data_IF_129503365001
#
_entry.id   IF_129503365001
#
_cell.length_a   1.000
_cell.length_b   1.000
_cell.length_c   1.000
_cell.angle_alpha   90.00
_cell.angle_beta   90.00
_cell.angle_gamma   90.00
#
_symmetry.space_group_name_H-M   'P 1'
#
loop_
_entity.id
_entity.type
_entity.pdbx_description
1 polymer ?
#
# COMPACT_ATOMS: atom_id res chain seq x y z
N UNK A 1 -23.26 -58.66 2.21
CA UNK A 1 -22.73 -58.26 1.42
C UNK A 1 -21.82 -57.38 2.11
N UNK A 2 -20.31 -57.07 2.32
CA UNK A 2 -19.57 -56.26 2.76
C UNK A 2 -19.67 -55.16 0.97
N UNK A 3 -19.91 -53.84 1.95
CA UNK A 3 -19.54 -53.10 0.76
C UNK A 3 -18.36 -52.51 0.68
N UNK A 4 -17.72 -53.07 -0.10
CA UNK A 4 -16.21 -52.58 -0.81
C UNK A 4 -16.24 -51.16 -1.29
N UNK A 5 -15.59 -50.06 -0.42
CA UNK A 5 -15.80 -48.85 -0.65
C UNK A 5 -14.79 -49.15 -1.08
N UNK A 6 -14.43 -48.42 -3.06
CA UNK A 6 -13.35 -48.20 -3.76
C UNK A 6 -12.90 -46.82 -3.15
N UNK A 7 -11.47 -47.02 -2.68
CA UNK A 7 -10.79 -45.45 -2.13
C UNK A 7 -9.21 -45.79 -2.95
N UNK A 8 -8.66 -44.80 -2.77
CA UNK A 8 -7.34 -44.39 -2.91
C UNK A 8 -6.16 -44.59 -2.07
N UNK A 9 -5.10 -45.45 -1.89
CA UNK A 9 -4.48 -45.55 -0.68
C UNK A 9 -3.25 -45.12 -1.39
N UNK A 10 -2.42 -44.85 -0.24
CA UNK A 10 -0.81 -44.66 -0.48
C UNK A 10 -0.04 -46.13 -0.44
N UNK A 11 0.69 -46.27 -1.66
CA UNK A 11 1.74 -47.35 -1.90
C UNK A 11 2.62 -46.88 -2.20
N UNK A 12 3.75 -47.47 -1.75
CA UNK A 12 5.24 -47.33 -2.34
C UNK A 12 6.08 -48.92 -2.67
N UNK A 13 4.81 -49.63 -3.18
CA UNK A 13 5.26 -50.93 -3.32
C UNK A 13 5.58 -51.13 -5.26
N UNK A 14 6.92 -51.51 -5.55
CA UNK A 14 7.02 -51.41 -7.30
C UNK A 14 5.86 -52.20 -8.24
N UNK A 15 5.61 -53.23 -7.59
CA UNK A 15 4.13 -54.14 -8.41
C UNK A 15 2.76 -53.66 -8.47
N UNK A 16 2.55 -52.64 -7.55
CA UNK A 16 1.09 -51.98 -7.91
C UNK A 16 0.88 -51.15 -8.83
N UNK A 17 -0.18 -50.90 -9.00
CA UNK A 17 -1.20 -49.99 -10.50
C UNK A 17 -1.14 -48.74 -9.83
N UNK A 18 0.14 -47.94 -9.84
CA UNK A 18 0.08 -46.72 -9.43
C UNK A 18 -0.92 -45.46 -9.92
N UNK A 19 -1.83 -44.59 -9.40
CA UNK A 19 -2.08 -43.51 -9.76
C UNK A 19 -1.71 -41.96 -9.63
N UNK A 20 -1.34 -41.20 -10.16
CA UNK A 20 -1.56 -39.76 -9.99
C UNK A 20 -2.68 -38.87 -9.24
N UNK A 21 -2.82 -38.84 -8.49
CA UNK A 21 -4.06 -38.44 -7.47
C UNK A 21 -4.41 -37.11 -6.76
N UNK A 22 -5.15 -36.35 -7.68
CA UNK A 22 -5.21 -34.45 -7.01
C UNK A 22 -5.67 -34.92 -5.71
N UNK A 23 -5.53 -34.38 -4.29
CA UNK A 23 -6.63 -34.32 -3.25
C UNK A 23 -6.71 -32.48 -3.20
N UNK A 24 -8.12 -32.48 -2.68
CA UNK A 24 -8.53 -30.71 -2.82
C UNK A 24 -8.99 -30.96 -1.16
N UNK A 25 -8.51 -29.34 -0.33
CA UNK A 25 -9.35 -29.35 1.14
C UNK A 25 -10.63 -29.36 0.77
N UNK A 26 -11.54 -29.39 1.57
CA UNK A 26 -12.79 -29.76 1.31
C UNK A 26 -13.38 -28.88 2.79
N UNK A 27 -14.52 -28.57 3.34
CA UNK A 27 -14.86 -28.18 4.62
C UNK A 27 -14.45 -29.54 5.56
N UNK A 28 -14.52 -29.00 6.88
CA UNK A 28 -14.40 -30.31 8.46
C UNK A 28 -15.93 -30.83 8.06
N UNK A 29 -15.40 -32.36 8.23
CA UNK A 29 -16.41 -33.46 8.17
C UNK A 29 -16.99 -33.40 6.14
N UNK A 30 -16.47 -33.22 5.90
CA UNK A 30 -16.51 -33.22 4.29
C UNK A 30 -15.85 -33.69 3.60
N UNK A 31 -15.28 -34.42 3.92
CA UNK A 31 -14.08 -35.32 2.94
C UNK A 31 -13.75 -36.37 3.94
N UNK A 32 -13.36 -37.31 2.84
CA UNK A 32 -13.27 -39.32 3.60
C UNK A 32 -11.95 -39.24 3.40
N UNK A 33 -10.55 -38.32 3.41
CA UNK A 33 -9.37 -38.26 3.17
C UNK A 33 -9.06 -37.18 4.80
N UNK A 34 -7.66 -37.71 5.25
CA UNK A 34 -6.73 -36.54 6.17
C UNK A 34 -5.68 -36.67 5.33
N UNK A 35 -4.95 -34.95 5.85
CA UNK A 35 -3.23 -35.40 5.36
C UNK A 35 -2.90 -35.88 6.65
N UNK A 36 -1.83 -37.02 6.57
CA UNK A 36 -0.90 -37.59 7.31
C UNK A 36 0.23 -37.09 7.67
N UNK A 37 0.64 -36.86 6.02
CA UNK A 37 2.51 -36.07 6.25
C UNK A 37 2.18 -35.25 5.23
N UNK A 38 2.95 -34.49 5.93
CA UNK A 38 2.74 -33.09 4.96
C UNK A 38 4.57 -32.93 4.49
N UNK A 39 5.62 -33.90 4.70
CA UNK A 39 6.84 -33.67 4.80
C UNK A 39 7.18 -32.83 2.64
N UNK A 40 8.36 -32.29 2.79
CA UNK A 40 8.96 -31.47 1.84
C UNK A 40 8.88 -32.17 0.51
N UNK A 41 8.66 -33.88 -0.02
CA UNK A 41 8.67 -34.38 -0.82
C UNK A 41 7.64 -34.82 -1.45
N UNK A 42 6.50 -35.27 -0.30
CA UNK A 42 5.31 -35.84 -1.11
C UNK A 42 4.49 -35.04 0.22
N UNK A 43 3.14 -34.99 0.07
CA UNK A 43 1.95 -35.43 0.95
C UNK A 43 0.81 -36.15 0.67
N UNK A 44 1.02 -36.67 1.96
CA UNK A 44 0.33 -38.76 1.93
C UNK A 44 -1.21 -38.08 2.92
N UNK A 45 -1.95 -38.68 1.81
CA UNK A 45 -2.98 -38.44 2.35
C UNK A 45 -3.42 -40.15 2.61
N UNK A 46 -4.42 -39.80 3.75
CA UNK A 46 -5.05 -41.31 4.03
C UNK A 46 -7.19 -41.53 4.44
N UNK A 47 -7.33 -42.92 3.75
CA UNK A 47 -8.64 -42.95 4.02
C UNK A 47 -9.50 -42.96 5.39
N UNK A 48 -9.99 -42.03 5.98
CA UNK A 48 -10.85 -42.03 7.15
C UNK A 48 -12.42 -42.81 6.74
N UNK A 49 -12.78 -43.76 6.90
CA UNK A 49 -14.76 -44.07 7.24
C UNK A 49 -14.91 -43.07 7.65
N UNK A 50 -16.75 -43.00 7.40
CA UNK A 50 -17.33 -42.00 7.87
C UNK A 50 -18.24 -42.81 8.80
N UNK A 51 -18.19 -42.13 10.18
CA UNK A 51 -18.80 -42.57 11.09
C UNK A 51 -20.51 -42.00 10.88
N UNK A 52 -21.52 -43.06 10.86
CA UNK A 52 -22.89 -42.56 10.98
C UNK A 52 -22.81 -42.06 9.66
N UNK A 53 -22.03 -42.33 8.68
CA UNK A 53 -22.64 -41.90 7.55
C UNK A 53 -22.28 -40.49 7.14
N UNK A 54 -21.42 -39.72 8.17
CA UNK A 54 -20.94 -38.46 8.11
C UNK A 54 -19.47 -38.85 7.78
N UNK A 55 -18.47 -38.14 6.99
CA UNK A 55 -17.75 -38.11 6.28
C UNK A 55 -16.39 -37.78 7.88
N UNK A 56 -15.18 -38.20 8.64
CA UNK A 56 -14.31 -37.81 9.31
C UNK A 56 -13.19 -36.55 8.63
N UNK A 57 -12.89 -37.02 7.55
CA UNK A 57 -11.60 -36.27 6.91
C UNK A 57 -12.38 -34.86 6.50
N UNK A 58 -11.54 -33.77 6.14
CA UNK A 58 -11.28 -32.44 5.11
C UNK A 58 -10.74 -32.41 3.85
N UNK A 59 -10.38 -33.61 3.13
CA UNK A 59 -9.44 -33.81 1.46
C UNK A 59 -10.79 -35.03 0.92
N UNK A 60 -10.79 -34.33 -0.05
CA UNK A 60 -11.39 -35.49 -1.28
C UNK A 60 -10.68 -35.31 -2.77
N UNK A 61 -10.39 -36.96 -2.90
CA UNK A 61 -9.71 -37.03 -4.21
C UNK A 61 -10.28 -36.44 -5.71
N UNK A 62 -11.01 -35.29 -5.48
CA UNK A 62 -11.44 -33.93 -6.53
C UNK A 62 -10.84 -33.02 -6.55
N UNK A 63 -11.37 -32.51 -8.11
CA UNK A 63 -10.91 -31.15 -8.73
C UNK A 63 -11.90 -30.25 -8.11
N UNK A 64 -11.92 -29.57 -7.30
CA UNK A 64 -12.90 -28.49 -7.06
C UNK A 64 -12.80 -27.16 -8.11
N UNK A 65 -14.23 -27.16 -8.91
CA UNK A 65 -14.21 -26.29 -10.10
C UNK A 65 -14.46 -25.24 -9.27
N UNK A 66 -13.92 -24.00 -10.05
CA UNK A 66 -14.32 -22.96 -9.41
C UNK A 66 -15.50 -22.33 -10.30
N UNK A 67 -16.33 -21.81 -9.80
CA UNK A 67 -18.01 -21.59 -9.98
C UNK A 67 -17.63 -20.51 -10.70
N UNK A 68 -18.29 -20.13 -12.20
CA UNK A 68 -18.54 -18.95 -12.92
C UNK A 68 -18.82 -17.87 -12.14
N UNK A 69 -18.29 -16.57 -11.90
CA UNK A 69 -18.57 -15.25 -11.43
C UNK A 69 -19.14 -14.19 -12.48
N UNK A 70 -20.68 -13.65 -12.08
CA UNK A 70 -21.19 -12.81 -13.28
C UNK A 70 -21.01 -11.27 -12.14
N UNK A 71 -20.15 -10.52 -12.38
CA UNK A 71 -20.52 -8.97 -11.89
C UNK A 71 -21.07 -7.94 -12.98
N UNK A 72 -22.15 -7.35 -12.51
CA UNK A 72 -22.75 -6.46 -13.23
C UNK A 72 -22.69 -5.04 -12.97
N UNK A 73 -22.48 -4.00 -13.11
CA UNK A 73 -22.48 -2.78 -12.47
C UNK A 73 -23.07 -1.74 -13.57
N UNK A 74 -24.25 -0.73 -13.35
CA UNK A 74 -24.75 0.09 -14.03
C UNK A 74 -24.70 1.67 -13.32
N UNK A 75 -24.72 2.57 -13.63
CA UNK A 75 -24.52 3.92 -13.32
C UNK A 75 -25.02 4.69 -13.81
N UNK A 76 -25.62 6.00 -12.81
CA UNK A 76 -26.46 7.37 -13.30
C UNK A 76 -25.48 8.36 -12.37
N UNK A 77 -25.10 9.36 -13.54
CA UNK A 77 -24.20 10.51 -13.28
C UNK A 77 -25.30 11.85 -13.60
N UNK A 78 -25.20 12.56 -12.76
CA UNK A 78 -25.71 13.73 -13.14
C UNK A 78 -25.20 14.92 -12.81
N UNK A 79 -25.11 16.34 -13.75
CA UNK A 79 -24.84 17.42 -13.04
C UNK A 79 -25.30 18.72 -12.81
N UNK A 80 -25.72 19.34 -11.65
CA UNK A 80 -26.79 20.93 -11.35
C UNK A 80 -25.48 21.95 -11.19
N UNK A 81 -25.81 22.76 -12.45
CA UNK A 81 -24.86 23.98 -11.43
C UNK A 81 -26.07 25.28 -11.71
N UNK A 82 -26.54 25.16 -10.81
CA UNK A 82 -27.97 26.41 -10.43
C UNK A 82 -27.38 27.90 -10.33
N UNK A 83 -25.80 27.96 -10.21
CA UNK A 83 -25.36 29.40 -10.43
C UNK A 83 -23.90 29.28 -11.17
N UNK A 84 -23.29 29.86 -11.62
CA UNK A 84 -21.95 30.22 -12.06
C UNK A 84 -20.76 29.54 -11.14
N UNK A 85 -21.35 29.86 -10.00
CA UNK A 85 -20.59 29.84 -8.50
C UNK A 85 -20.77 28.36 -7.97
N UNK A 86 -21.75 27.47 -8.19
CA UNK A 86 -22.00 26.55 -7.36
C UNK A 86 -22.11 25.09 -8.23
N UNK A 87 -21.62 24.27 -8.32
CA UNK A 87 -21.61 22.98 -9.02
C UNK A 87 -21.24 22.08 -8.20
N UNK A 88 -22.57 20.90 -8.33
CA UNK A 88 -22.99 19.84 -7.83
C UNK A 88 -22.82 18.57 -8.92
N UNK A 89 -22.28 17.84 -8.40
CA UNK A 89 -21.88 16.36 -9.01
C UNK A 89 -22.51 15.30 -8.41
N UNK A 90 -23.23 14.26 -8.64
CA UNK A 90 -23.79 12.97 -8.46
C UNK A 90 -23.21 11.73 -8.90
N UNK A 91 -23.56 11.27 -8.30
CA UNK A 91 -23.16 9.23 -9.14
C UNK A 91 -23.89 8.65 -8.04
N UNK A 92 -24.88 7.65 -8.79
CA UNK A 92 -25.37 6.14 -8.21
C UNK A 92 -24.97 5.44 -8.75
N UNK A 93 -24.66 4.10 -8.73
CA UNK A 93 -23.99 2.92 -9.25
C UNK A 93 -24.61 1.71 -8.16
N UNK A 94 -25.65 0.91 -9.01
CA UNK A 94 -26.14 -0.14 -8.79
C UNK A 94 -25.11 -1.74 -9.24
N UNK A 95 -24.73 -2.37 -8.36
CA UNK A 95 -24.09 -3.82 -8.84
C UNK A 95 -24.40 -5.02 -8.60
N UNK A 96 -24.41 -6.30 -9.37
CA UNK A 96 -25.00 -7.45 -8.78
C UNK A 96 -23.78 -7.85 -9.12
N UNK A 97 -23.01 -8.79 -7.80
CA UNK A 97 -22.11 -9.54 -8.13
C UNK A 97 -22.23 -10.99 -7.77
N UNK A 98 -22.82 -11.86 -8.54
CA UNK A 98 -23.40 -12.92 -8.21
C UNK A 98 -21.72 -13.82 -8.73
N UNK A 99 -21.21 -14.70 -7.42
CA UNK A 99 -20.26 -15.66 -7.09
C UNK A 99 -20.14 -16.91 -7.38
N UNK A 100 -21.51 -17.16 -7.75
CA UNK A 100 -21.48 -18.94 -8.30
C UNK A 100 -22.97 -19.10 -8.63
N UNK A 101 -22.84 -18.91 -10.50
CA UNK A 101 -23.77 -19.11 -11.12
C UNK A 101 -24.49 -20.31 -10.96
N UNK A 102 -24.13 -21.35 -10.43
CA UNK A 102 -24.39 -22.42 -9.89
C UNK A 102 -25.23 -23.12 -8.76
N UNK A 103 -25.54 -21.86 -7.95
CA UNK A 103 -26.18 -21.93 -6.79
C UNK A 103 -26.91 -20.61 -6.50
N UNK A 104 -28.41 -20.60 -5.81
CA UNK A 104 -28.97 -19.68 -5.59
C UNK A 104 -28.96 -19.60 -4.40
N UNK A 105 -28.22 -20.42 -3.54
CA UNK A 105 -28.07 -20.21 -1.86
C UNK A 105 -27.02 -19.20 -1.69
N UNK A 106 -26.42 -18.75 -2.22
CA UNK A 106 -25.42 -17.28 -1.57
C UNK A 106 -26.17 -16.07 -2.65
N UNK A 107 -27.32 -15.61 -3.30
CA UNK A 107 -28.14 -14.44 -3.84
C UNK A 107 -28.32 -14.05 -2.87
N UNK A 108 -28.18 -13.81 -1.80
CA UNK A 108 -29.45 -13.13 -1.06
C UNK A 108 -28.18 -11.28 -1.06
N UNK A 109 -26.78 -11.87 -1.05
CA UNK A 109 -25.80 -10.51 -0.93
C UNK A 109 -25.11 -10.12 -2.44
N UNK A 110 -26.10 -10.61 -3.55
CA UNK A 110 -25.38 -10.01 -4.61
C UNK A 110 -25.59 -8.79 -5.22
N UNK A 111 -26.59 -7.91 -4.39
CA UNK A 111 -27.06 -6.29 -4.95
C UNK A 111 -26.13 -5.59 -4.22
N UNK A 112 -25.80 -4.35 -4.57
CA UNK A 112 -25.16 -3.72 -3.70
C UNK A 112 -25.07 -2.27 -4.46
N UNK A 113 -25.44 -0.72 -3.47
CA UNK A 113 -25.58 0.47 -3.95
C UNK A 113 -24.45 1.12 -3.33
N UNK A 114 -24.20 1.82 -4.42
CA UNK A 114 -23.01 3.31 -4.27
C UNK A 114 -23.51 4.77 -4.32
N UNK A 115 -22.97 5.27 -3.84
CA UNK A 115 -23.60 6.86 -3.80
C UNK A 115 -22.12 8.08 -3.54
N UNK A 116 -22.10 9.02 -4.76
CA UNK A 116 -21.40 10.30 -4.20
C UNK A 116 -22.09 11.56 -4.62
N UNK A 117 -21.89 11.99 -4.17
CA UNK A 117 -21.87 13.33 -4.26
C UNK A 117 -21.18 14.67 -4.28
N UNK A 118 -20.44 14.99 -4.88
CA UNK A 118 -19.46 16.49 -4.76
C UNK A 118 -20.66 17.88 -4.71
N UNK A 119 -20.53 18.48 -3.74
CA UNK A 119 -20.77 20.45 -4.28
C UNK A 119 -19.30 21.16 -3.88
N UNK A 120 -19.46 21.82 -4.88
CA UNK A 120 -18.15 22.98 -5.08
C UNK A 120 -19.28 23.99 -4.90
N UNK A 121 -18.84 25.50 -4.31
CA UNK A 121 -19.28 26.86 -3.82
C UNK A 121 -17.98 27.99 -4.18
N UNK A 122 -18.29 28.58 -4.73
CA UNK A 122 -17.68 29.96 -5.00
C UNK A 122 -17.92 30.85 -3.92
N UNK A 123 -17.00 30.83 -3.14
CA UNK A 123 -17.57 31.88 -2.13
C UNK A 123 -17.18 33.63 -1.81
N UNK A 124 -15.81 33.35 -2.44
CA UNK A 124 -15.16 34.63 -2.69
C UNK A 124 -14.37 34.66 -4.45
N UNK A 125 -14.18 35.54 -4.90
CA UNK A 125 -13.52 36.09 -5.92
C UNK A 125 -13.24 37.39 -5.74
N UNK A 126 -12.06 37.73 -5.33
CA UNK A 126 -11.05 39.10 -5.90
C UNK A 126 -9.88 38.53 -6.37
N UNK A 127 -8.97 39.32 -4.92
CA UNK A 127 -7.47 39.11 -5.23
C UNK A 127 -7.31 37.41 -4.91
N UNK A 128 -7.68 36.89 -3.83
CA UNK A 128 -7.91 35.14 -3.53
C UNK A 128 -9.25 34.85 -4.09
N UNK A 129 -8.91 33.26 -4.64
CA UNK A 129 -10.00 32.79 -4.83
C UNK A 129 -10.48 31.93 -3.65
N UNK A 130 -11.61 31.71 -3.27
CA UNK A 130 -11.70 31.06 -1.99
C UNK A 130 -13.37 30.31 -2.68
N UNK A 131 -13.08 29.01 -2.16
CA UNK A 131 -13.90 28.00 -2.73
C UNK A 131 -14.01 27.17 -1.41
N UNK A 132 -15.66 26.59 -1.37
CA UNK A 132 -15.72 25.82 -0.51
C UNK A 132 -16.16 24.53 -1.12
N UNK A 133 -16.28 23.15 -0.52
CA UNK A 133 -16.50 21.78 -1.05
C UNK A 133 -16.88 21.07 -0.23
N UNK A 134 -17.37 20.14 -0.79
CA UNK A 134 -17.83 18.64 0.10
C UNK A 134 -17.93 17.68 -1.19
N UNK A 135 -17.57 16.11 -0.44
CA UNK A 135 -18.01 15.18 -0.90
C UNK A 135 -18.37 13.97 -0.20
N UNK A 136 -19.44 13.53 -0.39
CA UNK A 136 -19.88 12.41 0.37
C UNK A 136 -20.30 11.24 -0.23
N UNK A 137 -19.30 10.05 0.10
CA UNK A 137 -19.73 8.49 -0.45
C UNK A 137 -20.69 8.11 0.04
N UNK A 138 -21.30 6.67 -0.39
CA UNK A 138 -21.98 5.94 0.73
C UNK A 138 -21.86 4.55 0.23
N UNK A 139 -21.12 3.39 0.50
CA UNK A 139 -20.36 2.37 -0.36
C UNK A 139 -21.40 0.97 0.60
N UNK A 140 -22.57 0.59 0.09
CA UNK A 140 -22.84 -0.89 0.72
C UNK A 140 -22.17 -1.86 1.12
N UNK A 141 -22.09 -2.64 1.77
CA UNK A 141 -20.89 -3.63 2.03
C UNK A 141 -21.34 -4.89 0.58
N UNK A 142 -22.38 -4.89 0.54
CA UNK A 142 -22.39 -6.14 -0.82
C UNK A 142 -22.58 -5.34 -2.23
N UNK A 143 -21.66 -3.79 -2.37
CA UNK A 143 -21.23 -3.28 -3.42
C UNK A 143 -19.90 -3.62 -3.91
N UNK A 144 -19.81 -4.22 -5.17
CA UNK A 144 -18.71 -4.76 -5.96
C UNK A 144 -18.36 -4.04 -7.11
N UNK A 145 -17.56 -3.00 -6.84
CA UNK A 145 -16.83 -2.40 -8.25
C UNK A 145 -16.09 -3.57 -8.93
N UNK A 146 -16.24 -2.70 -10.29
CA UNK A 146 -15.33 -3.70 -11.37
C UNK A 146 -13.76 -3.10 -11.05
N UNK A 147 -13.36 -1.78 -10.64
CA UNK A 147 -11.98 -1.44 -10.28
C UNK A 147 -12.07 -1.12 -9.22
N UNK A 148 -10.54 -0.82 -8.69
CA UNK A 148 -10.44 -0.02 -7.34
C UNK A 148 -10.74 1.34 -7.09
N UNK A 149 -11.74 1.25 -6.11
CA UNK A 149 -12.26 2.89 -5.77
C UNK A 149 -10.92 3.62 -5.52
N UNK A 150 -10.37 3.03 -4.54
CA UNK A 150 -9.23 4.40 -3.83
C UNK A 150 -7.94 3.68 -4.10
N UNK A 151 -6.80 5.03 -4.01
CA UNK A 151 -5.49 4.44 -3.67
C UNK A 151 -4.84 3.18 -2.62
N UNK A 152 -3.89 2.91 -3.15
CA UNK A 152 -2.83 1.77 -2.94
C UNK A 152 -2.26 2.23 -1.38
N UNK A 153 -2.69 3.51 -0.90
CA UNK A 153 -2.50 3.99 0.31
C UNK A 153 -3.22 4.35 1.18
N UNK A 154 -4.51 4.06 0.45
CA UNK A 154 -5.65 4.85 1.49
C UNK A 154 -5.75 3.58 2.92
N UNK A 155 -5.67 2.33 2.88
CA UNK A 155 -5.80 1.68 4.19
C UNK A 155 -4.45 1.84 5.26
N UNK A 156 -3.62 2.44 4.49
CA UNK A 156 -2.32 2.90 5.02
C UNK A 156 -2.89 4.57 6.23
N UNK A 157 -2.92 5.13 4.99
CA UNK A 157 -3.41 6.31 5.58
C UNK A 157 -4.62 6.11 6.13
N UNK A 158 -5.58 5.30 6.52
CA UNK A 158 -6.32 5.79 7.47
C UNK A 158 -6.51 4.35 8.69
N UNK A 159 -4.78 3.72 8.73
CA UNK A 159 -4.94 2.86 9.73
C UNK A 159 -5.75 1.68 9.66
N UNK A 160 -6.44 1.44 8.58
CA UNK A 160 -7.76 0.44 8.39
C UNK A 160 -6.85 -0.90 8.59
N UNK A 161 -7.43 -1.89 9.68
CA UNK A 161 -7.10 -3.28 9.26
C UNK A 161 -7.70 -3.97 8.04
N UNK A 162 -7.13 -5.00 8.72
CA UNK A 162 -7.79 -6.08 7.25
C UNK A 162 -9.55 -6.39 8.30
N UNK A 163 -9.89 -5.96 8.96
CA UNK A 163 -11.20 -6.61 9.39
C UNK A 163 -12.17 -4.97 9.21
N UNK A 164 -11.86 -3.84 8.28
CA UNK A 164 -13.09 -2.92 8.48
C UNK A 164 -14.18 -3.82 7.28
N UNK A 165 -15.17 -3.65 8.21
CA UNK A 165 -16.55 -3.77 7.63
C UNK A 165 -17.78 -3.47 7.52
N UNK A 166 -18.57 -3.67 6.66
CA UNK A 166 -20.14 -3.09 6.43
C UNK A 166 -20.47 -1.88 5.64
N UNK A 167 -21.28 -1.56 5.45
CA UNK A 167 -21.66 -0.12 4.96
C UNK A 167 -20.47 1.06 5.17
N UNK A 168 -20.07 1.60 4.28
CA UNK A 168 -19.15 2.60 4.65
C UNK A 168 -19.50 3.89 3.80
N UNK A 169 -19.34 5.10 4.92
CA UNK A 169 -19.63 6.26 4.77
C UNK A 169 -18.31 7.09 4.71
N UNK A 170 -18.16 7.63 3.47
CA UNK A 170 -16.90 8.80 3.66
C UNK A 170 -17.18 10.05 3.22
N UNK A 171 -17.36 10.94 4.02
CA UNK A 171 -17.27 12.42 3.94
C UNK A 171 -16.15 13.29 3.82
N UNK A 172 -15.71 14.02 2.74
CA UNK A 172 -14.66 15.03 2.95
C UNK A 172 -14.81 15.93 2.59
N UNK A 173 -14.98 17.23 3.58
CA UNK A 173 -15.25 18.86 3.06
C UNK A 173 -14.00 19.87 3.36
N UNK A 174 -14.05 20.94 3.12
CA UNK A 174 -12.88 22.18 3.60
C UNK A 174 -13.06 23.40 3.01
N UNK A 175 -11.81 23.84 2.56
CA UNK A 175 -11.40 25.44 1.92
C UNK A 175 -10.30 25.11 0.86
N UNK A 176 -10.78 25.77 -0.04
CA UNK A 176 -9.61 25.88 -1.09
C UNK A 176 -9.28 27.33 -1.36
N UNK A 177 -8.57 27.97 -0.97
CA UNK A 177 -7.93 29.25 -0.99
C UNK A 177 -6.92 29.92 -2.01
N UNK A 178 -7.36 30.13 -3.28
CA UNK A 178 -6.21 30.67 -4.43
C UNK A 178 -5.31 31.47 -4.29
N UNK A 179 -4.05 31.95 -4.40
CA UNK A 179 -4.06 33.30 -5.35
C UNK A 179 -3.33 33.32 -6.68
N UNK A 180 -3.72 33.84 -7.23
CA UNK A 180 -3.70 33.00 -9.21
C UNK A 180 -2.62 33.53 -8.84
N UNK A 181 -1.98 32.43 -10.33
CA UNK A 181 0.00 32.77 -10.61
C UNK A 181 1.03 32.79 -9.06
N UNK A 182 -0.17 32.68 -7.83
CA UNK A 182 1.38 32.53 -6.64
C UNK A 182 1.10 31.38 -5.90
N UNK A 183 -0.36 30.99 -5.98
CA UNK A 183 -0.18 29.30 -5.21
C UNK A 183 -1.77 29.12 -4.46
N UNK A 184 -1.49 28.41 -3.89
CA UNK A 184 -2.40 27.56 -3.33
C UNK A 184 -2.67 27.09 -1.77
N UNK A 185 -3.66 27.30 -0.69
CA UNK A 185 -3.87 26.77 0.63
C UNK A 185 -5.17 26.01 0.59
N UNK A 186 -5.23 24.62 0.89
CA UNK A 186 -6.45 23.83 0.88
C UNK A 186 -6.11 23.34 2.45
N UNK A 187 -7.12 23.11 3.06
CA UNK A 187 -7.73 22.53 4.58
C UNK A 187 -8.73 21.70 4.01
N UNK A 188 -8.88 20.56 4.65
CA UNK A 188 -9.60 19.05 4.55
C UNK A 188 -9.84 18.72 5.93
N UNK A 189 -10.98 18.55 6.04
CA UNK A 189 -11.50 17.63 6.81
C UNK A 189 -12.57 16.37 6.55
N UNK A 190 -11.87 14.85 6.87
CA UNK A 190 -12.64 14.08 6.03
C UNK A 190 -12.58 13.15 7.80
N UNK A 191 -14.07 12.05 7.25
CA UNK A 191 -14.46 11.40 8.02
C UNK A 191 -14.31 10.32 6.95
N UNK A 192 -14.29 9.36 7.72
CA UNK A 192 -14.42 7.71 7.46
C UNK A 192 -15.33 7.18 8.18
N UNK A 193 -16.65 6.11 8.13
CA UNK A 193 -17.00 5.22 8.69
C UNK A 193 -17.45 4.03 7.73
N UNK A 194 -17.26 2.41 8.79
CA UNK A 194 -17.56 1.78 8.69
C UNK A 194 -18.79 0.98 9.50
N UNK A 195 -19.68 0.67 8.82
CA UNK A 195 -20.89 0.45 10.03
C UNK A 195 -20.46 -0.37 11.18
N UNK A 196 -19.51 -1.65 10.43
CA UNK A 196 -19.38 -2.60 11.46
C UNK A 196 -18.42 -2.08 12.63
N UNK A 197 -17.46 -1.95 12.49
CA UNK A 197 -16.21 -1.63 13.19
C UNK A 197 -15.32 -0.65 13.28
N UNK A 198 -15.28 0.13 12.48
CA UNK A 198 -14.24 1.47 12.37
C UNK A 198 -14.66 2.73 12.44
N UNK A 199 -14.28 3.98 12.56
CA UNK A 199 -14.51 5.15 12.53
C UNK A 199 -13.49 6.10 12.67
N UNK A 200 -13.03 7.07 11.90
CA UNK A 200 -11.86 8.20 11.82
C UNK A 200 -12.20 9.43 11.55
N UNK A 201 -11.52 10.39 11.88
CA UNK A 201 -11.43 11.05 11.59
C UNK A 201 -10.41 11.84 10.80
N UNK A 202 -10.01 12.86 10.00
CA UNK A 202 -8.55 13.12 8.98
C UNK A 202 -8.42 14.92 8.74
N UNK A 203 -7.65 15.21 9.30
CA UNK A 203 -7.76 16.94 9.00
C UNK A 203 -6.23 16.78 7.78
N UNK A 204 -6.26 17.48 6.84
CA UNK A 204 -5.04 17.38 6.03
C UNK A 204 -5.24 19.23 5.18
N UNK A 205 -4.24 19.53 5.55
CA UNK A 205 -3.13 21.00 5.16
C UNK A 205 -2.18 20.93 4.08
N UNK A 206 -2.50 20.92 2.98
CA UNK A 206 -1.80 21.22 2.07
C UNK A 206 -1.90 22.75 1.28
N UNK A 207 -0.11 22.93 1.33
CA UNK A 207 0.17 24.96 0.70
C UNK A 207 1.31 24.15 -0.17
N UNK A 208 1.15 25.17 -1.08
CA UNK A 208 1.90 25.50 -2.19
C UNK A 208 2.23 27.19 -3.04
N UNK A 209 3.28 27.23 -2.64
CA UNK A 209 3.14 29.28 -2.99
C UNK A 209 4.61 29.15 -4.05
N UNK A 210 4.87 29.97 -4.92
CA UNK A 210 5.22 30.50 -5.50
C UNK A 210 5.29 32.12 -5.27
N UNK A 211 6.46 32.62 -4.36
CA UNK A 211 6.50 33.85 -4.05
C UNK A 211 7.51 34.74 -4.54
N UNK A 212 7.84 35.23 -5.31
CA UNK A 212 9.07 35.78 -6.03
C UNK A 212 10.35 35.04 -5.84
N UNK A 213 10.99 34.92 -4.81
CA UNK A 213 11.85 34.46 -4.55
C UNK A 213 11.51 32.46 -4.01
N UNK A 214 10.78 32.73 -3.34
CA UNK A 214 10.45 31.12 -2.68
C UNK A 214 9.60 30.38 -2.80
N UNK A 215 9.78 29.57 -2.63
CA UNK A 215 8.89 28.30 -3.47
C UNK A 215 8.57 27.78 -1.92
N UNK A 216 7.36 27.75 -1.14
CA UNK A 216 6.72 27.12 -0.28
C UNK A 216 6.06 25.56 -0.78
N UNK A 217 6.29 24.09 -0.49
CA UNK A 217 5.33 23.42 -0.15
C UNK A 217 5.56 22.43 0.81
N UNK A 218 4.07 22.39 1.36
CA UNK A 218 3.91 21.69 2.72
C UNK A 218 2.53 20.74 2.45
N UNK A 219 2.44 20.00 3.22
CA UNK A 219 1.68 18.85 2.83
C UNK A 219 1.80 18.36 4.45
N UNK A 220 0.34 18.47 5.47
CA UNK A 220 0.35 18.01 6.76
C UNK A 220 -1.29 16.81 6.83
N UNK A 221 -0.92 15.89 7.45
CA UNK A 221 -2.23 14.89 8.02
C UNK A 221 -2.27 14.84 9.35
N UNK A 222 -3.40 14.80 10.19
CA UNK A 222 -3.45 14.36 11.44
C UNK A 222 -4.75 13.21 11.43
N UNK A 223 -4.59 12.49 11.42
CA UNK A 223 -5.74 10.99 11.93
C UNK A 223 -5.86 10.97 13.45
N UNK A 224 -7.35 10.39 13.36
CA UNK A 224 -7.88 10.00 14.76
C UNK A 224 -8.83 8.99 14.57
N UNK A 225 -8.44 7.90 14.82
CA UNK A 225 -9.02 6.48 14.26
C UNK A 225 -9.43 5.90 15.17
N UNK A 226 -10.81 5.07 15.57
CA UNK A 226 -11.30 4.08 16.23
C UNK A 226 -11.72 2.69 15.98
N UNK A 227 -11.02 1.68 15.98
CA UNK A 227 -11.72 0.38 15.48
C UNK A 227 -11.97 -0.21 17.07
N UNK A 228 -12.57 -1.64 16.27
CA UNK A 228 -13.14 -2.47 17.45
C UNK A 228 -12.13 -2.68 18.38
N UNK A 229 -10.84 -2.97 18.14
CA UNK A 229 -9.79 -3.52 18.86
C UNK A 229 -8.64 -2.59 19.15
N UNK A 230 -8.49 -1.27 18.35
CA UNK A 230 -7.66 -0.66 18.58
C UNK A 230 -8.32 1.13 18.35
N UNK A 231 -7.46 2.01 19.21
CA UNK A 231 -7.32 3.28 18.26
C UNK A 231 -5.82 3.83 17.86
N UNK A 232 -5.91 4.61 16.82
CA UNK A 232 -4.53 5.50 15.87
C UNK A 232 -4.76 6.45 16.14
N UNK A 233 -3.60 7.98 16.44
CA UNK A 233 -3.07 8.35 15.86
C UNK A 233 -1.70 8.53 14.87
N UNK A 234 -2.57 9.43 13.80
CA UNK A 234 -1.37 9.07 12.66
C UNK A 234 -1.47 10.76 12.27
N UNK A 235 0.14 11.22 12.28
CA UNK A 235 0.52 12.21 12.24
C UNK A 235 1.54 12.06 10.84
N UNK A 236 1.29 12.68 9.79
CA UNK A 236 2.51 13.30 8.72
C UNK A 236 2.70 14.78 8.63
N UNK A 237 3.60 15.19 8.00
CA UNK A 237 4.16 16.00 7.60
C UNK A 237 5.14 16.04 6.61
N UNK A 238 5.32 16.85 5.15
CA UNK A 238 6.32 17.22 4.47
C UNK A 238 6.47 18.31 4.35
N UNK A 239 7.34 19.03 4.67
CA UNK A 239 7.42 20.66 3.95
C UNK A 239 8.91 20.94 3.67
N UNK A 240 8.96 21.52 2.36
CA UNK A 240 9.72 21.73 1.62
C UNK A 240 9.99 23.62 1.42
N UNK A 241 10.98 24.43 1.70
CA UNK A 241 10.82 25.63 1.53
C UNK A 241 12.38 25.91 0.53
N UNK A 242 11.97 26.70 -0.34
CA UNK A 242 12.96 26.51 -1.25
C UNK A 242 13.53 28.46 -1.85
N UNK A 243 14.70 29.25 -1.42
CA UNK A 243 14.86 30.58 -1.53
C UNK A 243 15.73 30.26 -3.56
N UNK A 244 14.93 30.83 -4.26
CA UNK A 244 15.88 31.76 -5.05
C UNK A 244 16.50 32.69 -5.12
N UNK A 245 17.59 32.65 -6.15
CA UNK A 245 18.49 33.96 -5.92
C UNK A 245 19.57 33.82 -7.12
N UNK A 246 19.46 34.63 -8.32
CA UNK A 246 19.98 34.92 -9.69
C UNK A 246 19.45 33.06 -10.25
N UNK A 247 20.62 32.29 -10.70
CA UNK A 247 20.70 31.11 -11.14
C UNK A 247 21.06 30.38 -9.46
N UNK A 248 20.58 30.52 -8.58
CA UNK A 248 20.72 28.94 -7.56
C UNK A 248 19.92 29.58 -6.96
N UNK A 249 19.96 28.53 -5.74
CA UNK A 249 19.08 27.95 -4.48
C UNK A 249 19.00 27.36 -3.49
N UNK A 250 18.34 27.84 -2.48
CA UNK A 250 18.52 27.11 -1.25
C UNK A 250 17.96 26.51 -0.80
N UNK A 251 17.75 25.39 -0.45
CA UNK A 251 16.22 25.19 0.47
C UNK A 251 16.47 24.06 1.82
N UNK A 252 15.78 24.03 2.56
CA UNK A 252 15.42 23.02 4.08
C UNK A 252 13.86 21.85 3.17
N UNK A 253 14.07 20.77 4.20
CA UNK A 253 13.27 20.20 4.19
C UNK A 253 12.99 18.98 4.88
N UNK A 254 11.61 19.15 5.73
CA UNK A 254 11.29 18.86 6.63
C UNK A 254 9.90 17.78 6.36
N UNK A 255 10.14 16.41 7.22
CA UNK A 255 9.58 15.40 7.29
C UNK A 255 9.11 14.73 8.30
N UNK A 256 8.18 14.40 8.81
CA UNK A 256 7.59 14.08 9.86
C UNK A 256 6.58 12.89 9.82
N UNK A 257 7.00 11.51 10.52
CA UNK A 257 5.74 10.70 10.85
C UNK A 257 5.87 10.38 12.04
N UNK A 258 4.01 10.22 12.65
CA UNK A 258 4.08 9.61 14.21
C UNK A 258 3.19 8.74 14.02
N UNK A 259 2.87 7.37 14.06
CA UNK A 259 2.02 6.58 13.92
C UNK A 259 2.00 5.87 14.88
N UNK A 260 1.09 6.30 16.32
CA UNK A 260 0.81 5.45 17.31
C UNK A 260 -0.18 4.55 17.11
N UNK A 261 -0.54 3.17 17.05
CA UNK A 261 -1.60 2.24 17.29
C UNK A 261 -1.77 1.75 18.77
N UNK A 262 -2.78 1.71 19.43
CA UNK A 262 -3.19 0.96 20.59
C UNK A 262 -4.13 -0.29 20.62
N UNK A 263 -3.88 -0.88 21.28
CA UNK A 263 -4.49 -2.03 21.30
C UNK A 263 -5.53 -1.61 22.81
N UNK A 264 -7.22 -1.89 22.51
CA UNK A 264 -7.95 -1.14 23.26
C UNK A 264 -8.16 -2.49 24.74
N UNK A 265 -7.51 -3.40 24.81
CA UNK A 265 -7.60 -4.33 25.81
C UNK A 265 -6.70 -4.41 26.74
N UNK A 266 -5.32 -4.41 25.97
CA UNK A 266 -4.21 -4.26 26.70
C UNK A 266 -3.01 -2.59 27.07
N UNK A 267 -3.78 -2.09 25.95
CA UNK A 267 -3.31 -0.47 25.97
C UNK A 267 -2.02 -0.80 25.51
N UNK A 268 -1.80 -1.49 24.93
CA UNK A 268 -0.28 -1.90 24.83
C UNK A 268 -0.13 -1.24 23.25
N UNK A 269 1.06 -0.65 22.66
CA UNK A 269 1.35 -0.47 21.25
C UNK A 269 1.62 -1.66 20.24
N UNK A 270 0.43 -1.38 18.72
CA UNK A 270 0.66 -2.45 18.35
C UNK A 270 1.96 -2.09 17.43
N UNK A 271 2.93 -3.39 16.26
CA UNK A 271 3.38 -3.27 15.73
C UNK A 271 3.79 -2.13 14.74
N UNK A 272 2.32 -1.81 13.89
CA UNK A 272 2.63 -0.86 13.37
C UNK A 272 2.50 0.47 13.73
N UNK A 273 2.87 0.33 15.37
CA UNK A 273 3.29 1.53 15.72
C UNK A 273 4.73 2.62 15.41
N UNK A 274 5.05 3.52 14.57
CA UNK A 274 6.78 4.04 14.29
C UNK A 274 6.52 5.61 14.30
N UNK A 275 7.80 5.95 13.93
CA UNK A 275 7.83 7.45 14.16
C UNK A 275 8.93 7.45 13.38
N UNK A 276 9.55 8.82 12.70
CA UNK A 276 10.74 9.06 12.25
C UNK A 276 10.22 10.89 12.28
N UNK A 277 11.77 11.15 12.02
CA UNK A 277 11.54 13.21 11.76
C UNK A 277 12.60 12.59 10.94
N UNK A 278 12.79 13.52 10.44
CA UNK A 278 14.07 13.63 9.06
C UNK A 278 14.01 15.35 8.65
N UNK A 279 14.78 16.10 8.77
CA UNK A 279 15.05 17.66 8.75
C UNK A 279 16.92 17.16 7.69
N UNK A 280 16.96 18.54 6.80
CA UNK A 280 17.69 18.93 6.16
C UNK A 280 17.40 20.02 4.79
N UNK A 281 19.56 19.96 4.59
CA UNK A 281 19.50 21.23 3.79
C UNK A 281 19.78 21.14 2.28
N UNK A 282 19.61 21.74 1.24
CA UNK A 282 20.26 21.47 0.16
C UNK A 282 20.06 22.67 -1.16
N UNK A 283 21.30 22.82 -1.80
CA UNK A 283 21.82 23.69 -2.53
C UNK A 283 21.74 23.08 -3.93
N UNK A 284 21.32 24.23 -4.95
CA UNK A 284 21.29 23.98 -6.40
C UNK A 284 21.98 25.46 -7.28
N UNK A 285 22.63 25.08 -8.21
CA UNK A 285 22.63 26.02 -9.19
C UNK A 285 22.10 25.53 -10.92
N UNK A 286 21.36 26.70 -11.53
CA UNK A 286 21.30 26.54 -13.25
C UNK A 286 19.78 26.86 -13.17
N UNK A 287 18.59 25.80 -13.89
CA UNK A 287 17.80 25.96 -14.19
C UNK A 287 17.17 24.77 -13.57
N UNK A 288 16.03 24.33 -12.77
CA UNK A 288 15.64 22.99 -12.40
C UNK A 288 14.84 22.40 -13.43
N UNK A 289 14.60 22.78 -14.57
CA UNK A 289 13.74 22.00 -16.12
C UNK A 289 14.20 22.18 -17.10
N UNK A 290 16.04 22.64 -16.85
CA UNK A 290 16.70 22.39 -18.00
C UNK A 290 18.33 21.81 -17.43
N UNK A 291 18.97 22.36 -17.60
CA UNK A 291 20.76 21.99 -16.82
C UNK A 291 20.62 22.71 -15.67
N UNK A 292 20.85 21.69 -14.30
CA UNK A 292 21.19 21.82 -13.13
C UNK A 292 22.05 20.96 -12.50
N UNK A 293 22.07 21.35 -11.18
CA UNK A 293 23.18 20.71 -9.91
C UNK A 293 22.70 21.02 -8.87
N UNK A 294 22.71 20.40 -7.82
CA UNK A 294 21.57 19.97 -6.88
C UNK A 294 21.75 19.00 -5.48
N UNK A 295 22.86 19.51 -4.73
CA UNK A 295 23.09 18.75 -3.40
C UNK A 295 22.45 18.87 -2.19
N UNK A 296 22.31 18.03 -1.50
CA UNK A 296 21.13 18.36 -0.46
C UNK A 296 22.32 17.24 0.85
N UNK A 297 21.89 17.26 2.24
CA UNK A 297 22.34 16.33 2.99
C UNK A 297 21.61 16.37 3.61
N UNK A 298 21.01 15.02 4.12
CA UNK A 298 19.65 15.25 5.10
C UNK A 298 19.73 13.85 6.21
N UNK A 299 19.37 14.24 7.47
CA UNK A 299 19.71 13.77 8.54
C UNK A 299 18.19 13.03 9.10
N UNK A 300 18.40 11.38 9.06
CA UNK A 300 16.51 10.90 9.90
C UNK A 300 16.93 10.22 10.63
N UNK A 301 16.11 10.11 12.30
CA UNK A 301 15.71 9.56 13.09
C UNK A 301 14.97 8.41 13.06
N UNK A 302 15.13 7.26 13.11
CA UNK A 302 13.47 6.21 12.97
C UNK A 302 13.34 5.39 14.56
N UNK A 303 12.01 5.82 14.80
CA UNK A 303 11.87 4.92 16.36
C UNK A 303 10.92 3.62 15.78
N UNK A 304 11.07 2.51 16.32
CA UNK A 304 9.70 1.73 16.33
C UNK A 304 9.89 1.28 17.45
N UNK A 305 8.62 0.49 17.72
CA UNK A 305 8.29 -0.25 19.09
C UNK A 305 9.09 -1.57 19.17
N UNK A 306 9.61 -1.46 20.60
CA UNK A 306 10.99 -1.86 21.44
C UNK A 306 11.13 -2.47 22.14
N UNK A 307 10.07 -3.37 22.83
CA UNK A 307 9.51 -3.63 24.12
C UNK A 307 8.83 -2.61 25.35
N UNK A 308 7.94 -3.03 24.24
CA UNK A 308 6.00 -2.37 24.48
C UNK A 308 6.53 -0.88 24.12
N UNK A 309 7.91 -0.09 23.93
CA UNK A 309 7.63 1.39 24.05
C UNK A 309 8.22 1.63 22.69
N UNK A 310 7.98 2.77 21.82
CA UNK A 310 8.23 3.66 20.78
C UNK A 310 9.54 4.51 21.32
N UNK A 311 10.54 3.88 20.62
CA UNK A 311 12.34 4.25 20.95
C UNK A 311 13.08 4.06 19.44
N UNK A 312 14.51 4.77 19.67
CA UNK A 312 14.99 5.34 19.08
C UNK A 312 15.75 3.51 18.20
N UNK A 313 15.59 3.11 16.78
CA UNK A 313 16.26 2.11 16.44
C UNK A 313 17.63 2.73 15.58
N UNK A 314 17.49 3.30 14.80
CA UNK A 314 18.45 3.81 14.00
C UNK A 314 18.59 5.71 13.66
N UNK A 315 19.74 5.88 13.41
CA UNK A 315 19.64 7.19 12.78
C UNK A 315 20.38 6.58 11.10
N UNK A 316 20.05 7.49 10.20
CA UNK A 316 20.55 7.63 8.99
C UNK A 316 20.94 8.91 8.71
N UNK A 317 21.99 9.32 7.92
CA UNK A 317 22.86 10.47 7.34
C UNK A 317 22.69 10.14 5.54
N UNK A 318 22.08 11.39 5.02
CA UNK A 318 21.98 10.94 3.50
C UNK A 318 22.37 12.40 2.56
N UNK A 319 23.80 11.98 1.50
CA UNK A 319 24.28 12.57 0.89
C UNK A 319 23.50 12.71 -0.92
N UNK A 320 22.56 13.74 -1.19
CA UNK A 320 22.47 13.15 -2.24
C UNK A 320 22.77 14.25 -3.15
N UNK A 321 23.03 13.86 -4.81
CA UNK A 321 23.80 14.65 -5.80
C UNK A 321 22.34 14.76 -7.00
N UNK A 322 21.53 16.01 -7.51
CA UNK A 322 20.62 15.41 -8.94
C UNK A 322 21.02 16.26 -9.77
N UNK A 323 21.09 15.84 -10.88
CA UNK A 323 21.82 16.81 -12.10
C UNK A 323 21.35 16.33 -12.78
N UNK A 324 21.07 17.45 -13.73
CA UNK A 324 20.68 17.43 -15.20
C UNK A 324 21.81 18.34 -16.11
N UNK A 325 22.87 17.35 -16.53
CA UNK A 325 24.45 18.01 -17.16
C UNK A 325 24.05 18.11 -17.92
N UNK A 326 23.41 17.64 -18.85
CA UNK A 326 23.49 17.93 -20.19
C UNK A 326 22.05 17.87 -20.81
N UNK A 327 21.58 19.14 -21.71
CA UNK A 327 20.25 18.64 -22.58
C UNK A 327 20.28 20.12 -23.52
N UNK A 328 20.95 19.11 -24.67
CA UNK A 328 20.33 19.62 -25.86
C UNK A 328 19.39 19.29 -27.32
N UNK A 329 19.35 19.59 -27.87
CA UNK A 329 18.46 18.81 -29.21
C UNK A 329 18.65 17.41 -29.48
N UNK A 330 19.85 17.19 -29.35
CA UNK A 330 20.48 15.70 -29.60
C UNK A 330 21.27 14.87 -28.73
N UNK A 331 21.35 16.09 -27.07
CA UNK A 331 21.94 14.49 -26.07
C UNK A 331 21.52 15.63 -24.65
N UNK A 332 20.40 14.47 -24.14
CA UNK A 332 20.71 14.82 -22.47
C UNK A 332 21.93 13.89 -22.15
N UNK A 333 21.94 14.27 -20.42
CA UNK A 333 22.53 13.47 -19.55
C UNK A 333 21.88 14.09 -18.07
N UNK A 334 21.70 12.98 -17.52
CA UNK A 334 20.97 13.18 -16.00
C UNK A 334 21.85 11.82 -15.10
N UNK A 335 22.22 12.70 -13.89
CA UNK A 335 22.72 12.02 -13.16
C UNK A 335 22.30 12.20 -11.75
N UNK A 336 22.30 11.20 -10.62
CA UNK A 336 21.40 10.69 -9.71
C UNK A 336 22.53 10.02 -8.74
N UNK A 337 22.70 10.48 -7.84
CA UNK A 337 23.55 9.91 -6.40
C UNK A 337 22.94 10.01 -4.97
N UNK A 338 22.58 8.83 -4.34
CA UNK A 338 22.39 8.66 -2.74
C UNK A 338 23.27 7.97 -2.50
N UNK A 339 23.76 8.81 -1.56
CA UNK A 339 24.98 8.08 -0.51
C UNK A 339 24.05 8.09 0.94
N UNK A 340 23.79 7.08 1.53
CA UNK A 340 23.25 6.98 2.63
C UNK A 340 24.27 6.02 3.67
N UNK A 341 23.98 6.38 4.93
CA UNK A 341 25.12 6.22 6.24
C UNK A 341 23.89 5.22 7.44
N UNK A 342 23.50 4.27 7.68
CA UNK A 342 22.58 3.89 8.70
C UNK A 342 23.39 3.74 9.76
N UNK A 343 23.63 4.39 11.19
CA UNK A 343 23.97 4.12 12.19
C UNK A 343 22.86 3.53 13.31
N UNK A 344 22.83 2.13 13.99
CA UNK A 344 22.58 1.94 14.88
C UNK A 344 22.36 2.28 15.92
N UNK A 345 21.28 2.50 17.10
CA UNK A 345 21.70 2.73 18.65
C UNK A 345 21.99 1.22 19.05
N UNK A 346 21.85 0.27 18.45
CA UNK A 346 22.30 -1.16 19.05
C UNK A 346 23.86 -1.55 18.59
N UNK A 347 25.18 -1.10 19.76
CA UNK A 347 26.67 -1.01 19.64
C UNK A 347 26.73 -2.23 19.14
N UNK A 348 26.10 -3.77 18.89
CA UNK A 348 26.30 -4.99 18.33
C UNK A 348 26.36 -5.13 16.56
N UNK A 349 25.51 -3.77 16.38
CA UNK A 349 25.23 -3.56 14.85
C UNK A 349 26.30 -2.67 14.45
N UNK A 350 26.99 -3.00 12.76
CA UNK A 350 27.84 -2.20 12.24
C UNK A 350 27.06 -1.22 11.36
N UNK A 351 27.59 -0.06 11.32
CA UNK A 351 27.30 0.93 10.60
C UNK A 351 27.00 0.56 9.23
N UNK A 352 25.85 0.68 8.75
CA UNK A 352 25.58 0.02 6.94
C UNK A 352 25.47 1.42 6.03
N UNK A 353 26.94 1.48 4.81
CA UNK A 353 26.50 2.28 3.81
C UNK A 353 25.89 1.64 2.97
N UNK A 354 25.31 2.35 2.07
CA UNK A 354 24.48 1.60 0.91
C UNK A 354 24.89 3.35 -0.16
N UNK A 355 25.29 2.92 -1.15
CA UNK A 355 24.74 3.90 -2.69
C UNK A 355 23.66 3.28 -3.95
N UNK A 356 22.89 4.56 -3.93
CA UNK A 356 22.03 4.40 -4.85
C UNK A 356 22.48 5.17 -6.15
N UNK A 357 22.97 4.81 -7.33
CA UNK A 357 23.21 5.81 -8.45
C UNK A 357 22.40 5.46 -10.11
N UNK A 358 22.19 6.41 -10.70
CA UNK A 358 22.04 6.35 -11.87
C UNK A 358 22.06 7.29 -12.41
N UNK A 359 22.77 7.22 -13.59
CA UNK A 359 23.17 7.84 -14.82
C UNK A 359 22.20 7.31 -16.17
N UNK A 360 22.00 8.42 -16.70
CA UNK A 360 20.87 8.01 -17.90
C UNK A 360 21.86 9.36 -18.83
N UNK A 361 21.94 8.48 -19.94
CA UNK A 361 22.94 9.85 -21.45
C UNK A 361 21.77 8.98 -22.45
N UNK A 362 21.51 10.04 -23.10
CA UNK A 362 20.88 9.97 -24.11
C UNK A 362 21.32 10.63 -25.59
N UNK A 363 21.70 10.62 -26.25
CA UNK A 363 21.95 10.42 -27.61
C UNK A 363 21.53 10.41 -29.18
N UNK A 364 21.30 11.00 -29.99
CA UNK A 364 21.27 11.40 -31.29
C UNK A 364 21.74 11.95 -32.21
N UNK A 365 21.79 11.07 -33.37
CA UNK A 365 22.92 10.62 -34.43
C UNK A 365 22.24 11.12 -35.76
N UNK A 366 22.95 12.12 -36.67
CA UNK A 366 22.74 11.68 -38.19
C UNK A 366 21.37 12.53 -38.01
N UNK A 367 20.63 13.76 -37.35
CA UNK A 367 19.35 14.76 -37.54
C UNK A 367 18.51 13.29 -37.08
N UNK A 368 18.88 12.73 -36.05
CA UNK A 368 17.54 11.79 -35.14
C UNK A 368 17.52 9.96 -35.73
N UNK A 369 18.10 9.99 -37.00
CA UNK A 369 18.11 8.58 -37.76
C UNK A 369 18.71 7.40 -36.55
N UNK A 370 19.46 8.15 -35.80
CA UNK A 370 20.33 7.01 -34.58
C UNK A 370 19.42 7.21 -33.37
N UNK A 371 19.10 7.16 -32.57
CA UNK A 371 18.91 7.29 -31.22
C UNK A 371 19.43 6.08 -30.15
N UNK A 372 20.65 7.02 -29.73
CA UNK A 372 21.10 5.32 -28.03
C UNK A 372 20.55 6.22 -26.79
N UNK A 373 20.57 5.10 -25.82
CA UNK A 373 20.09 5.28 -24.71
C UNK A 373 21.29 4.52 -23.70
N UNK A 374 21.92 5.17 -23.07
CA UNK A 374 22.88 4.60 -21.92
C UNK A 374 22.26 4.09 -21.05
N UNK A 375 21.91 3.36 -19.90
CA UNK A 375 21.44 3.42 -18.26
C UNK A 375 23.17 2.76 -17.72
N UNK A 376 23.09 3.68 -16.62
CA UNK A 376 23.75 3.14 -15.56
C UNK A 376 23.70 3.53 -14.49
N UNK A 377 22.98 2.07 -13.50
CA UNK A 377 22.27 1.73 -12.45
C UNK A 377 23.37 1.22 -11.14
N UNK A 378 23.56 1.72 -10.18
CA UNK A 378 24.01 0.92 -8.86
C UNK A 378 23.20 0.82 -7.80
N UNK A 379 22.93 -0.09 -7.24
CA UNK A 379 21.99 -0.19 -5.88
C UNK A 379 22.89 -0.85 -5.23
N UNK A 380 23.19 -0.67 -4.12
CA UNK A 380 24.14 -1.49 -3.55
C UNK A 380 23.17 -1.23 -1.40
N UNK A 381 23.01 -2.44 -1.30
CA UNK A 381 21.83 -1.98 0.17
C UNK A 381 22.95 -3.70 1.10
N UNK A 382 22.54 -3.58 2.25
CA UNK A 382 22.78 -5.24 2.99
C UNK A 382 21.69 -5.74 2.59
N UNK A 383 22.30 -7.20 2.55
CA UNK A 383 21.62 -8.23 2.67
C UNK A 383 21.61 -8.98 3.56
N UNK A 384 20.31 -8.84 4.07
CA UNK A 384 19.69 -9.90 5.59
C UNK A 384 20.40 -11.08 5.25
N UNK A 385 21.65 -10.98 6.82
CA UNK A 385 22.47 -12.79 6.40
C UNK A 385 21.34 -14.00 6.31
N UNK A 386 21.65 -14.66 5.37
CA UNK A 386 20.61 -15.95 5.41
C UNK A 386 20.55 -16.79 6.51
N UNK A 387 19.98 -17.29 7.39
CA UNK A 387 20.21 -18.12 8.40
C UNK A 387 19.60 -19.25 7.76
N UNK A 388 20.70 -21.11 7.76
CA UNK A 388 20.62 -21.74 7.62
C UNK A 388 19.77 -22.36 8.28
N UNK A 389 18.37 -22.74 7.58
CA UNK A 389 17.54 -23.89 9.11
C UNK A 389 17.13 -24.89 8.48
N UNK A 390 17.85 -26.01 9.62
CA UNK A 390 17.48 -27.49 9.37
C UNK A 390 16.13 -27.94 10.26
N UNK A 391 15.67 -29.34 9.89
CA UNK A 391 14.72 -29.36 10.57
C UNK A 391 14.98 -31.41 10.70
N UNK A 392 15.52 -31.49 11.96
CA UNK A 392 15.41 -32.71 11.77
C UNK A 392 13.99 -33.26 11.61
N UNK A 393 14.31 -34.82 10.26
CA UNK A 393 12.71 -35.72 10.16
C UNK A 393 13.35 -36.96 10.21
N UNK A 394 12.13 -37.42 10.67
CA UNK A 394 12.55 -39.40 10.54
C UNK A 394 12.80 -40.40 9.51
N UNK A 395 13.21 -41.02 9.52
CA UNK A 395 14.42 -41.93 8.60
C UNK A 395 13.38 -41.67 7.08
N UNK A 396 14.01 -41.34 6.32
CA UNK A 396 12.75 -41.93 4.77
C UNK A 396 12.44 -40.61 4.48
N UNK A 397 12.12 -39.59 5.29
CA UNK A 397 12.02 -37.80 5.34
C UNK A 397 12.47 -36.80 4.41
N UNK A 398 13.83 -37.02 4.87
CA UNK A 398 15.05 -36.33 4.65
C UNK A 398 15.58 -37.04 3.35
N UNK A 399 16.88 -36.70 2.88
CA UNK A 399 18.34 -37.15 2.16
C UNK A 399 19.88 -36.75 2.05
N UNK A 400 19.81 -35.79 3.31
CA UNK A 400 20.98 -34.87 4.25
C UNK A 400 21.04 -35.03 4.74
N UNK A 401 22.46 -35.96 5.71
CA UNK A 401 22.95 -35.97 6.37
C UNK A 401 23.83 -34.54 7.22
N UNK A 402 23.58 -34.44 8.55
CA UNK A 402 24.39 -33.37 9.30
C UNK A 402 26.08 -34.11 9.61
N UNK A 403 26.89 -33.63 8.71
CA UNK A 403 28.56 -34.32 9.45
C UNK A 403 29.14 -32.75 9.72
N UNK A 404 29.52 -32.92 10.66
CA UNK A 404 30.44 -32.06 11.61
C UNK A 404 31.99 -32.02 10.75
#
# INVERSE_FOLDING_TARGET
MVNTVEVFEYSNKPDDVLFNVRFSQVAVNKGNYILKNSAAISRIYEYIEPVNGIPQGNYEPVIQLIAPIKTQVATFLGKYNPTEKTAIDFEIGVSNNDKNLFSSQDDSNNEGLATKINAKQRLFSKKWNVDAFANYQFIAKDFSSVERLYSIEFSRDWNLGTTAIGNQSYLVSGLQMTLPEKGSLVYQFEKLDFSGNFSGNRHILNALFNLNHWKIQSQGSFLNSDATSSTSKFLRNQTQVKYHFKKNWIGTRLRLEDNQEKNKTTNEFSALSQRFSEYGFFAGRGDSTKVFVELGYFKRANDSLQNGIIQRVNNSQTFALRSKLIQTNKSDLSLFVNYRVLDFVDATKKNEPSLNSRMIYNDRFFNQLIQSTTVFETNSGSIPQQEFTYLEVPVGQGVYTWND
#
